data_IF_777216749800
#
_entry.id   IF_777216749800
#
_cell.length_a   1.000
_cell.length_b   1.000
_cell.length_c   1.000
_cell.angle_alpha   90.00
_cell.angle_beta   90.00
_cell.angle_gamma   90.00
#
_symmetry.space_group_name_H-M   'P 1'
#
loop_
_entity.id
_entity.type
_entity.pdbx_description
1 polymer ?
#
# COMPACT_ATOMS: atom_id res chain seq x y z
N UNK A 1 -13.36 -12.90 -3.69
CA UNK A 1 -14.05 -12.79 -4.66
C UNK A 1 -15.09 -11.66 -4.82
N UNK A 2 -15.15 -10.59 -5.71
CA UNK A 2 -15.99 -9.50 -4.65
C UNK A 2 -17.49 -9.86 -5.23
N UNK A 3 -18.60 -9.49 -4.04
CA UNK A 3 -19.73 -9.70 -4.36
C UNK A 3 -20.38 -8.85 -4.65
N UNK A 4 -19.91 -8.28 -6.36
CA UNK A 4 -20.57 -7.54 -7.25
C UNK A 4 -20.73 -8.28 -8.84
N UNK A 5 -21.64 -7.58 -9.97
CA UNK A 5 -21.40 -7.77 -10.70
C UNK A 5 -20.41 -7.02 -11.59
N UNK A 6 -20.03 -7.74 -12.98
CA UNK A 6 -19.08 -6.65 -13.63
C UNK A 6 -18.78 -5.48 -13.81
N UNK A 7 -20.05 -4.90 -14.43
CA UNK A 7 -20.73 -3.96 -14.74
C UNK A 7 -20.49 -2.69 -12.90
N UNK A 8 -21.16 -3.37 -12.26
CA UNK A 8 -21.17 -2.32 -11.20
C UNK A 8 -19.74 -2.37 -10.11
N UNK A 9 -18.91 -3.40 -10.50
CA UNK A 9 -17.66 -3.40 -10.17
C UNK A 9 -16.68 -2.18 -11.09
N UNK A 10 -17.54 -2.28 -12.04
CA UNK A 10 -15.99 -1.44 -13.03
C UNK A 10 -16.68 0.20 -12.61
N UNK A 11 -18.25 0.77 -12.33
CA UNK A 11 -19.03 1.57 -12.23
C UNK A 11 -18.18 2.15 -10.53
N UNK A 12 -17.81 1.21 -9.92
CA UNK A 12 -17.12 1.37 -8.35
C UNK A 12 -16.05 1.82 -8.44
N UNK A 13 -15.40 1.14 -8.97
CA UNK A 13 -13.57 1.82 -9.45
C UNK A 13 -13.24 2.65 -9.99
N UNK A 14 -14.52 3.30 -10.70
CA UNK A 14 -14.36 4.31 -11.67
C UNK A 14 -14.70 5.58 -11.00
N UNK A 15 -15.81 5.41 -10.07
CA UNK A 15 -16.13 6.34 -9.15
C UNK A 15 -15.29 6.61 -8.14
N UNK A 16 -14.87 6.13 -7.55
CA UNK A 16 -13.84 6.26 -6.47
C UNK A 16 -12.48 6.57 -6.96
N UNK A 17 -11.83 6.40 -8.58
CA UNK A 17 -10.80 6.64 -9.18
C UNK A 17 -11.02 8.21 -9.69
N UNK A 18 -12.35 8.86 -9.85
CA UNK A 18 -12.92 10.49 -10.19
C UNK A 18 -13.27 10.73 -9.11
N UNK A 19 -13.38 10.28 -7.70
CA UNK A 19 -13.07 10.77 -6.12
C UNK A 19 -14.89 11.37 -6.19
N UNK A 20 -15.42 10.55 -6.99
CA UNK A 20 -16.93 10.65 -6.77
C UNK A 20 -17.55 9.59 -5.43
N UNK A 21 -16.80 8.79 -4.87
CA UNK A 21 -16.64 7.63 -3.73
C UNK A 21 -15.63 7.69 -2.94
N UNK A 22 -15.70 6.81 -2.14
CA UNK A 22 -14.43 6.91 -0.72
C UNK A 22 -13.91 5.33 -1.63
N UNK A 23 -12.42 5.10 -1.13
CA UNK A 23 -12.25 4.24 -1.22
C UNK A 23 -12.63 3.13 0.20
N UNK A 24 -12.82 3.78 1.23
CA UNK A 24 -14.01 3.24 2.40
C UNK A 24 -15.11 2.59 2.09
N UNK A 25 -15.99 2.92 0.91
CA UNK A 25 -16.81 1.99 -0.24
C UNK A 25 -16.48 0.41 -0.90
N UNK A 26 -15.18 0.68 -1.06
CA UNK A 26 -14.61 -1.18 -1.00
C UNK A 26 -14.93 -1.72 0.22
N UNK A 27 -15.04 -1.61 1.55
CA UNK A 27 -15.14 -2.44 2.23
C UNK A 27 -13.91 -3.06 2.91
N UNK A 28 -14.01 -4.69 3.51
CA UNK A 28 -13.33 -5.45 3.80
C UNK A 28 -12.39 -6.02 2.53
N UNK A 29 -13.07 -5.53 1.17
CA UNK A 29 -11.94 -6.34 0.41
C UNK A 29 -11.56 -5.25 -0.90
N UNK A 30 -10.70 -4.42 0.18
CA UNK A 30 -9.85 -2.84 -0.13
C UNK A 30 -8.88 -3.78 -1.45
N UNK A 31 -7.95 -3.93 -1.01
CA UNK A 31 -7.11 -5.28 -1.41
C UNK A 31 -7.83 -5.83 -3.11
N UNK A 32 -8.52 -6.63 -2.95
CA UNK A 32 -9.62 -7.42 -4.40
C UNK A 32 -9.65 -6.18 -4.84
N UNK A 33 -10.25 -5.31 -4.69
CA UNK A 33 -10.75 -3.66 -6.09
C UNK A 33 -9.45 -2.83 -6.36
N UNK A 34 -8.40 -3.58 -5.75
CA UNK A 34 -7.39 -2.57 -6.27
C UNK A 34 -6.61 -3.74 -7.30
N UNK A 35 -6.87 -4.83 -6.99
CA UNK A 35 -6.86 -6.01 -8.13
C UNK A 35 -7.08 -6.36 -9.09
N UNK A 36 -8.55 -5.81 -9.06
CA UNK A 36 -9.60 -5.72 -9.77
C UNK A 36 -9.45 -4.85 -11.02
N UNK A 37 -9.02 -3.69 -10.44
CA UNK A 37 -8.46 -2.44 -11.08
C UNK A 37 -7.35 -2.68 -11.87
N UNK A 38 -6.85 -3.11 -11.68
CA UNK A 38 -5.21 -3.91 -12.26
C UNK A 38 -5.88 -5.23 -13.33
N UNK A 39 -6.75 -5.41 -12.88
CA UNK A 39 -6.76 -6.48 -14.11
C UNK A 39 -7.61 -6.38 -15.21
N UNK A 40 -8.90 -5.49 -14.85
CA UNK A 40 -9.78 -4.64 -15.94
C UNK A 40 -8.36 -3.93 -16.79
N UNK A 41 -7.17 -3.25 -16.41
CA UNK A 41 -6.50 -2.51 -16.67
C UNK A 41 -5.82 -3.86 -18.01
N UNK A 42 -5.28 -4.60 -17.49
CA UNK A 42 -4.50 -5.44 -18.43
C UNK A 42 -5.43 -6.31 -19.22
N UNK A 43 -6.71 -6.67 -19.46
CA UNK A 43 -7.58 -7.14 -19.85
C UNK A 43 -7.80 -6.37 -20.82
N UNK A 44 -8.50 -4.91 -20.61
CA UNK A 44 -8.30 -3.83 -21.37
C UNK A 44 -7.60 -3.55 -22.41
N UNK A 45 -6.01 -3.66 -22.01
CA UNK A 45 -4.85 -4.11 -23.12
C UNK A 45 -4.94 -5.05 -23.75
N UNK A 46 -5.19 -6.42 -23.69
CA UNK A 46 -5.49 -7.56 -24.43
C UNK A 46 -6.25 -7.69 -25.17
N UNK A 47 -7.83 -7.22 -25.27
CA UNK A 47 -8.72 -7.22 -25.82
C UNK A 47 -9.00 -6.47 -27.21
N UNK A 48 -8.81 -7.00 -28.09
CA UNK A 48 -9.14 -6.44 -29.62
C UNK A 48 -10.27 -5.76 -29.82
N UNK A 49 -11.44 -6.42 -29.36
CA UNK A 49 -12.64 -6.12 -29.14
C UNK A 49 -12.50 -4.39 -28.94
N UNK A 50 -12.19 -3.76 -28.62
CA UNK A 50 -12.25 -2.49 -28.52
C UNK A 50 -11.79 -1.56 -29.17
N UNK A 51 -11.40 -2.05 -30.20
CA UNK A 51 -10.70 -0.97 -31.51
C UNK A 51 -11.47 -0.17 -32.52
N UNK A 52 -12.87 0.22 -31.89
CA UNK A 52 -13.73 1.51 -32.48
C UNK A 52 -13.10 2.70 -32.40
N UNK A 53 -13.23 3.63 -32.75
CA UNK A 53 -12.60 4.83 -32.68
C UNK A 53 -13.01 5.40 -31.01
N UNK A 54 -13.61 4.59 -30.26
CA UNK A 54 -13.69 5.11 -28.93
C UNK A 54 -12.59 4.27 -28.08
N UNK A 55 -11.90 3.10 -29.08
CA UNK A 55 -10.80 2.29 -27.92
C UNK A 55 -9.92 2.88 -27.20
N UNK A 56 -9.28 4.26 -27.53
CA UNK A 56 -7.90 4.74 -27.40
C UNK A 56 -8.38 5.68 -25.61
N UNK A 57 -10.05 5.84 -25.77
CA UNK A 57 -10.44 6.86 -24.52
C UNK A 57 -10.49 6.06 -23.57
N UNK A 58 -10.70 4.58 -23.76
CA UNK A 58 -11.56 3.60 -22.93
C UNK A 58 -10.00 3.08 -22.20
N UNK A 59 -9.33 2.89 -23.32
CA UNK A 59 -8.12 2.57 -22.65
C UNK A 59 -6.84 3.47 -21.70
N UNK A 60 -7.05 4.68 -21.98
CA UNK A 60 -5.93 6.06 -21.35
C UNK A 60 -7.51 5.94 -20.21
N UNK A 61 -8.40 5.79 -20.12
CA UNK A 61 -9.18 5.74 -18.89
C UNK A 61 -8.82 5.17 -17.70
N UNK A 62 -8.44 3.43 -18.11
CA UNK A 62 -8.47 2.25 -17.37
C UNK A 62 -7.17 2.00 -16.23
N UNK A 63 -5.45 2.82 -17.48
CA UNK A 63 -4.79 3.17 -16.96
C UNK A 63 -4.87 4.16 -15.64
N UNK A 64 -5.51 5.29 -15.96
CA UNK A 64 -5.97 6.85 -15.30
C UNK A 64 -6.50 5.79 -13.63
N UNK A 65 -7.67 4.95 -13.82
CA UNK A 65 -8.22 4.03 -12.76
C UNK A 65 -7.00 3.96 -11.71
N UNK A 66 -6.25 3.03 -12.38
CA UNK A 66 -5.47 2.16 -11.20
C UNK A 66 -4.33 3.61 -10.60
N UNK A 67 -4.30 4.14 -11.39
CA UNK A 67 -2.95 5.08 -10.91
C UNK A 67 -3.79 6.52 -9.79
N UNK A 68 -5.04 6.47 -9.89
CA UNK A 68 -5.57 7.55 -9.08
C UNK A 68 -5.80 6.61 -7.80
N UNK A 69 -6.25 5.28 -7.88
CA UNK A 69 -6.38 4.43 -6.91
C UNK A 69 -5.45 4.15 -6.49
N UNK A 70 -3.93 4.10 -6.46
CA UNK A 70 -2.93 3.86 -6.19
C UNK A 70 -2.49 5.55 -5.39
N UNK A 71 -2.46 6.05 -6.36
CA UNK A 71 -2.09 7.62 -5.83
C UNK A 71 -3.28 8.16 -4.68
N UNK A 72 -4.34 7.80 -4.56
CA UNK A 72 -5.15 8.48 -3.54
C UNK A 72 -5.13 8.12 -2.10
N UNK A 73 -5.29 6.10 -2.24
CA UNK A 73 -5.13 5.48 -1.46
C UNK A 73 -3.66 5.22 -0.38
N UNK A 74 -2.61 5.54 -1.25
CA UNK A 74 -1.20 5.77 -0.61
C UNK A 74 -1.11 7.85 0.03
N UNK A 75 -1.46 8.17 -1.05
CA UNK A 75 -1.83 9.34 -0.33
C UNK A 75 -2.60 9.86 1.44
N UNK A 76 -3.64 9.06 1.37
CA UNK A 76 -4.29 9.37 2.41
C UNK A 76 -4.23 8.54 3.86
N UNK A 77 -3.51 7.29 3.14
CA UNK A 77 -2.96 6.21 4.09
C UNK A 77 -1.56 7.06 5.01
N UNK A 78 -0.78 7.76 4.13
CA UNK A 78 0.40 8.57 4.50
C UNK A 78 -0.26 9.45 5.55
N UNK A 79 -0.63 10.34 4.83
CA UNK A 79 -1.84 11.48 6.32
C UNK A 79 -2.26 10.77 7.36
N UNK A 80 -2.93 9.59 7.56
CA UNK A 80 -3.65 9.33 8.37
C UNK A 80 -2.93 8.44 9.12
N UNK A 81 -2.06 7.84 8.52
CA UNK A 81 -1.42 6.65 9.59
C UNK A 81 -0.55 7.25 10.46
N UNK A 82 0.31 8.28 9.92
CA UNK A 82 1.14 9.52 10.98
C UNK A 82 0.70 9.42 12.14
N UNK A 83 -0.43 9.55 12.63
CA UNK A 83 -0.86 9.97 14.26
C UNK A 83 -1.08 8.64 14.81
N UNK A 84 -1.37 7.55 14.18
CA UNK A 84 -1.66 6.04 14.52
C UNK A 84 -0.90 4.99 14.65
N UNK A 85 0.00 5.04 13.43
CA UNK A 85 1.11 3.65 13.37
C UNK A 85 1.81 3.26 14.75
N UNK A 86 1.62 4.07 15.87
CA UNK A 86 2.37 3.24 17.35
C UNK A 86 1.33 2.51 17.98
N UNK A 87 0.20 2.42 18.13
CA UNK A 87 -1.41 2.29 18.10
C UNK A 87 -0.91 0.79 17.84
N UNK A 88 -1.62 -0.40 18.59
CA UNK A 88 -1.26 -1.13 18.51
C UNK A 88 -2.53 -2.27 17.81
N UNK A 89 -3.21 -1.25 17.13
CA UNK A 89 -4.41 -2.23 16.61
C UNK A 89 -4.26 -2.32 14.89
N UNK A 90 -3.47 -1.55 14.79
CA UNK A 90 -3.90 -0.81 12.98
C UNK A 90 -3.72 -2.09 12.21
N UNK A 91 -4.50 -1.78 11.15
CA UNK A 91 -4.85 -2.76 10.02
C UNK A 91 -4.60 -2.27 9.07
N UNK A 92 -4.50 -0.93 8.70
CA UNK A 92 -4.31 0.23 7.62
C UNK A 92 -2.92 -0.23 7.06
N UNK A 93 -1.46 -0.68 7.92
CA UNK A 93 -0.34 -0.81 7.87
C UNK A 93 -0.39 -1.79 6.99
N UNK A 94 -1.03 -2.79 7.37
CA UNK A 94 -0.82 -3.89 6.94
C UNK A 94 -1.92 -3.99 4.96
N UNK A 95 -2.73 -3.42 5.46
CA UNK A 95 -3.62 -3.40 4.03
C UNK A 95 -2.78 -2.31 2.97
N UNK A 96 -1.88 -1.46 3.51
CA UNK A 96 -0.82 -0.77 2.90
C UNK A 96 0.08 -1.46 1.89
N UNK A 97 1.13 -2.45 3.12
CA UNK A 97 2.45 -3.27 2.67
C UNK A 97 1.30 -4.19 1.43
N UNK A 98 0.17 -4.52 1.53
CA UNK A 98 -0.57 -5.28 0.94
C UNK A 98 -0.93 -4.95 -0.78
N UNK A 99 -1.21 -3.54 -0.64
CA UNK A 99 -1.72 -2.55 -1.68
C UNK A 99 -0.34 -2.46 -2.45
N UNK A 100 0.75 -2.08 -1.97
CA UNK A 100 2.00 -2.08 -2.61
C UNK A 100 2.94 -3.32 -3.09
N UNK A 101 2.62 -4.64 -2.36
CA UNK A 101 3.16 -5.95 -2.67
C UNK A 101 2.35 -6.28 -3.65
N UNK A 102 1.09 -6.00 -3.82
CA UNK A 102 0.17 -6.98 -5.39
C UNK A 102 -0.26 -5.71 -6.33
N UNK A 103 -1.33 -5.20 -5.93
CA UNK A 103 -2.00 -4.38 -7.29
C UNK A 103 -0.91 -3.35 -7.64
N UNK A 104 -0.09 -2.67 -6.82
CA UNK A 104 1.27 -1.75 -7.48
C UNK A 104 2.16 -2.66 -8.20
N UNK A 105 2.41 -3.85 -7.66
CA UNK A 105 3.56 -5.05 -8.66
C UNK A 105 2.84 -5.26 -9.62
N UNK A 106 1.64 -5.79 -9.68
CA UNK A 106 1.08 -6.15 -10.92
C UNK A 106 1.31 -4.62 -12.21
N UNK A 107 0.56 -3.30 -11.73
CA UNK A 107 0.63 -2.73 -12.37
C UNK A 107 2.07 -2.03 -12.58
N UNK A 108 3.02 -2.29 -12.36
CA UNK A 108 4.71 -2.74 -12.44
C UNK A 108 5.00 -3.57 -13.80
N UNK A 109 4.33 -4.60 -13.79
CA UNK A 109 5.13 -5.59 -14.17
C UNK A 109 3.90 -5.45 -15.86
N UNK A 110 3.11 -4.83 -15.85
CA UNK A 110 2.11 -4.62 -17.02
C UNK A 110 2.98 -3.41 -17.70
N UNK A 111 3.27 -2.35 -17.27
CA UNK A 111 3.91 -1.06 -17.83
C UNK A 111 5.38 -2.27 -18.09
N UNK A 112 6.12 -2.77 -17.44
CA UNK A 112 7.62 -3.43 -18.12
C UNK A 112 7.15 -4.59 -19.14
N UNK A 113 6.05 -5.04 -19.18
CA UNK A 113 5.25 -5.79 -20.39
C UNK A 113 5.54 -5.17 -21.65
N UNK A 114 4.79 -3.57 -21.23
CA UNK A 114 4.49 -2.53 -22.25
C UNK A 114 5.71 -2.41 -23.24
N UNK A 115 7.22 -1.80 -22.07
CA UNK A 115 7.85 -1.45 -22.55
C UNK A 115 8.61 -2.18 -23.64
N UNK A 116 8.81 -3.45 -22.88
CA UNK A 116 9.40 -4.39 -23.60
C UNK A 116 9.15 -4.61 -25.30
N UNK A 117 7.77 -5.04 -25.01
CA UNK A 117 7.14 -4.97 -26.37
C UNK A 117 7.69 -4.21 -27.58
N UNK A 118 8.11 -2.85 -27.16
CA UNK A 118 7.53 -1.71 -27.82
C UNK A 118 9.27 -1.58 -28.30
N UNK A 119 10.23 -2.55 -27.78
CA UNK A 119 11.87 -1.74 -28.22
C UNK A 119 11.46 -2.81 -29.17
N UNK A 120 12.16 -2.57 -29.99
CA UNK A 120 12.73 -3.88 -31.70
C UNK A 120 13.92 -4.84 -31.12
N UNK A 121 13.08 -5.91 -31.14
CA UNK A 121 13.78 -7.30 -31.09
C UNK A 121 14.77 -7.23 -32.32
N UNK A 122 16.07 -7.32 -31.92
CA UNK A 122 16.97 -7.41 -32.41
C UNK A 122 17.09 -7.96 -34.12
N UNK A 123 15.88 -8.45 -34.27
CA UNK A 123 15.89 -10.07 -35.39
C UNK A 123 14.68 -9.79 -36.53
N UNK A 124 13.31 -8.79 -36.14
CA UNK A 124 12.77 -8.37 -37.30
C UNK A 124 12.61 -7.24 -38.06
N UNK A 125 12.60 -7.18 -39.61
CA UNK A 125 12.93 -6.95 -40.16
C UNK A 125 12.00 -5.14 -40.09
N UNK A 126 12.35 -4.11 -40.04
CA UNK A 126 12.18 -2.85 -39.72
C UNK A 126 11.01 -3.05 -40.83
N UNK A 127 9.37 -3.04 -40.31
CA UNK A 127 8.66 -2.52 -40.97
C UNK A 127 8.05 -0.78 -40.86
N UNK A 128 7.94 -0.08 -42.00
CA UNK A 128 8.46 1.18 -42.07
C UNK A 128 7.21 2.13 -41.45
N UNK A 129 6.74 1.61 -40.05
CA UNK A 129 6.65 3.40 -39.24
C UNK A 129 7.76 4.25 -39.11
N UNK A 130 7.39 5.38 -38.83
CA UNK A 130 8.10 6.11 -38.16
C UNK A 130 8.71 5.91 -36.24
N UNK A 131 9.91 6.19 -36.13
CA UNK A 131 9.61 5.86 -34.61
C UNK A 131 8.95 7.53 -34.13
N UNK A 132 8.58 8.18 -34.57
CA UNK A 132 7.72 9.54 -34.28
C UNK A 132 6.64 8.96 -34.07
N UNK A 133 5.97 7.75 -34.76
CA UNK A 133 4.35 7.47 -34.98
C UNK A 133 4.57 6.09 -33.61
N UNK A 134 5.80 5.89 -33.33
CA UNK A 134 5.05 4.74 -32.10
C UNK A 134 5.23 5.60 -30.63
N UNK A 135 5.96 6.74 -30.43
CA UNK A 135 6.37 7.72 -29.25
C UNK A 135 4.96 8.92 -29.18
N UNK A 136 3.82 8.75 -30.33
CA UNK A 136 2.97 9.58 -30.52
C UNK A 136 1.63 8.57 -29.81
N UNK A 137 1.87 7.39 -29.92
CA UNK A 137 1.11 6.21 -29.56
C UNK A 137 0.53 6.71 -28.35
N UNK A 138 -1.23 6.76 -28.07
CA UNK A 138 -1.73 6.94 -26.36
C UNK A 138 -1.74 5.88 -25.64
N UNK A 139 -1.15 4.71 -26.22
CA UNK A 139 -0.41 3.53 -25.53
C UNK A 139 0.79 4.15 -24.79
N UNK A 140 1.89 4.04 -25.58
CA UNK A 140 2.87 5.31 -24.89
C UNK A 140 3.09 5.93 -23.84
N UNK A 141 2.37 7.11 -24.30
CA UNK A 141 1.86 8.15 -23.40
C UNK A 141 0.82 7.83 -21.91
N UNK A 142 0.44 6.85 -22.18
CA UNK A 142 0.11 6.07 -21.15
C UNK A 142 0.87 5.47 -19.97
N UNK A 143 1.71 4.80 -20.64
CA UNK A 143 2.94 3.93 -19.83
C UNK A 143 3.88 4.84 -19.32
N UNK A 144 4.22 6.14 -20.07
CA UNK A 144 4.93 6.98 -19.34
C UNK A 144 4.06 7.45 -18.50
N UNK A 145 2.89 8.32 -18.60
CA UNK A 145 2.60 8.74 -17.41
C UNK A 145 2.08 8.03 -15.58
N UNK A 146 1.97 6.74 -16.44
CA UNK A 146 1.93 5.85 -15.23
C UNK A 146 2.78 5.57 -14.76
N UNK A 147 4.20 5.36 -15.44
CA UNK A 147 5.02 5.18 -14.58
C UNK A 147 5.68 6.36 -14.31
N UNK A 148 5.37 7.47 -14.25
CA UNK A 148 5.41 8.31 -13.64
C UNK A 148 4.76 8.57 -12.49
N UNK A 149 3.61 8.58 -12.47
CA UNK A 149 2.77 8.62 -11.17
C UNK A 149 3.18 7.39 -10.10
N UNK A 150 3.22 6.03 -10.33
CA UNK A 150 3.55 5.19 -9.54
C UNK A 150 5.13 5.87 -8.70
N UNK A 151 5.76 6.17 -9.75
CA UNK A 151 7.24 6.56 -9.49
C UNK A 151 7.20 7.95 -8.05
N UNK A 152 6.29 9.06 -8.07
CA UNK A 152 5.96 10.07 -7.64
C UNK A 152 4.92 9.42 -5.79
N UNK A 153 4.28 8.20 -6.67
CA UNK A 153 3.79 7.95 -5.26
C UNK A 153 4.24 7.08 -4.58
N UNK A 154 5.62 6.41 -4.90
CA UNK A 154 6.16 5.71 -4.00
C UNK A 154 6.90 6.38 -3.16
N UNK A 155 7.99 7.79 -4.03
CA UNK A 155 8.72 8.61 -3.31
C UNK A 155 7.63 9.49 -2.12
N UNK A 156 6.60 9.39 -2.21
CA UNK A 156 6.23 10.13 -1.00
C UNK A 156 5.40 8.84 -0.34
N UNK A 157 5.66 8.19 -0.58
CA UNK A 157 5.20 6.49 0.29
C UNK A 157 7.00 6.50 1.36
N UNK A 158 8.24 6.44 0.61
CA UNK A 158 9.52 6.58 1.21
C UNK A 158 9.94 7.53 2.01
N UNK A 159 9.47 8.45 1.67
CA UNK A 159 9.86 9.68 2.44
C UNK A 159 9.53 9.56 3.64
N UNK A 160 8.15 9.21 3.42
CA UNK A 160 7.07 9.14 4.88
C UNK A 160 7.69 7.87 5.85
N UNK A 161 7.82 6.76 5.44
CA UNK A 161 8.42 6.04 6.03
C UNK A 161 9.86 5.68 6.67
N UNK A 162 10.25 6.49 5.52
CA UNK A 162 11.91 7.05 6.24
C UNK A 162 11.58 8.19 7.40
N UNK A 163 10.72 8.73 7.23
CA UNK A 163 10.52 9.69 8.68
C UNK A 163 10.04 9.04 9.97
N UNK A 164 9.09 7.86 9.94
CA UNK A 164 8.58 7.13 11.13
C UNK A 164 9.68 6.29 11.53
N UNK A 165 10.27 5.62 10.83
CA UNK A 165 11.83 5.12 11.34
C UNK A 165 13.03 5.77 12.29
N UNK A 166 12.67 6.80 11.26
CA UNK A 166 14.10 8.40 12.16
C UNK A 166 13.22 9.16 13.40
N UNK A 167 11.84 8.81 13.52
CA UNK A 167 11.25 8.99 14.74
C UNK A 167 11.99 8.48 16.01
N UNK A 168 12.17 9.68 17.12
CA UNK A 168 12.81 9.20 18.27
C UNK A 168 11.96 8.05 18.94
N UNK A 169 12.30 7.05 19.70
CA UNK A 169 12.46 6.19 20.56
C UNK A 169 11.30 6.59 21.77
N UNK A 170 11.76 7.47 21.95
CA UNK A 170 11.17 7.99 23.64
C UNK A 170 9.63 8.12 23.00
N UNK A 171 9.51 9.24 22.57
CA UNK A 171 8.27 10.03 21.53
C UNK A 171 7.09 8.36 20.33
N UNK A 172 7.99 7.67 20.54
CA UNK A 172 6.68 6.29 19.95
C UNK A 172 6.59 5.54 21.27
N UNK A 173 7.78 5.38 21.97
CA UNK A 173 7.18 4.99 23.55
C UNK A 173 5.88 6.00 24.23
N UNK A 174 6.27 6.91 24.35
CA UNK A 174 4.81 8.27 24.91
C UNK A 174 3.42 7.51 24.06
N UNK A 175 3.57 7.89 22.77
CA UNK A 175 2.31 7.12 22.01
C UNK A 175 2.06 5.87 22.13
N UNK A 176 2.62 4.88 22.39
CA UNK A 176 2.25 3.57 22.93
C UNK A 176 1.82 3.87 24.39
N UNK A 177 2.60 3.96 25.18
CA UNK A 177 2.10 4.20 26.37
C UNK A 177 0.61 4.63 26.64
N UNK A 178 0.74 6.41 26.12
CA UNK A 178 -0.77 7.01 26.19
C UNK A 178 -1.31 5.81 25.52
N UNK A 179 -1.72 5.52 24.19
CA UNK A 179 -2.74 4.62 23.85
C UNK A 179 -3.67 3.90 24.68
N UNK A 180 -1.99 2.43 25.54
CA UNK A 180 -2.63 1.71 26.38
C UNK A 180 -3.30 2.69 27.64
N UNK A 181 -3.09 3.45 28.23
CA UNK A 181 -3.75 4.21 29.26
C UNK A 181 -4.62 5.04 28.85
N UNK A 182 -5.35 5.02 27.83
CA UNK A 182 -6.08 6.03 27.10
C UNK A 182 -7.39 5.28 28.11
N UNK A 183 -8.23 6.24 29.15
CA UNK A 183 -9.08 5.47 30.24
C UNK A 183 -10.44 5.45 29.56
N UNK A 184 -10.98 5.91 28.75
CA UNK A 184 -12.03 6.50 27.79
C UNK A 184 -12.56 5.44 27.73
N UNK A 185 -12.20 4.01 27.22
CA UNK A 185 -13.07 2.86 26.98
C UNK A 185 -12.91 1.42 27.74
N UNK A 186 -13.12 1.29 28.45
CA UNK A 186 -13.26 -0.34 29.39
C UNK A 186 -13.33 -1.81 28.64
N UNK A 187 -13.50 -0.99 27.30
CA UNK A 187 -13.86 -2.66 26.37
C UNK A 187 -12.30 -2.79 25.58
N UNK A 188 -11.12 -1.89 25.90
CA UNK A 188 -9.96 -1.78 24.61
C UNK A 188 -8.60 -3.04 25.41
N UNK A 189 -7.76 -3.04 24.79
CA UNK A 189 -6.26 -3.92 24.71
C UNK A 189 -5.64 -3.12 26.24
N UNK A 190 -6.20 -2.31 26.35
CA UNK A 190 -4.63 -1.21 27.44
C UNK A 190 -6.17 -1.59 28.95
N UNK A 191 -7.41 -2.75 28.89
CA UNK A 191 -7.77 -3.28 30.15
C UNK A 191 -7.46 -4.37 29.99
N UNK A 192 -6.42 -5.37 29.57
CA UNK A 192 -5.24 -6.36 29.71
C UNK A 192 -4.54 -5.71 30.69
N UNK A 193 -3.63 -4.63 30.42
CA UNK A 193 -2.12 -4.25 30.46
C UNK A 193 -2.76 -3.48 31.98
N UNK A 194 -4.13 -2.86 32.45
CA UNK A 194 -4.47 -2.67 33.34
C UNK A 194 -4.76 -3.77 34.70
N UNK A 195 -5.74 -4.83 34.18
CA UNK A 195 -5.62 -6.01 35.06
C UNK A 195 -4.09 -6.49 35.04
N UNK A 196 -3.50 -7.16 34.29
CA UNK A 196 -2.10 -7.46 34.63
C UNK A 196 -1.18 -6.09 35.76
N UNK A 197 -1.39 -5.35 35.65
CA UNK A 197 -0.93 -4.21 36.61
C UNK A 197 -1.37 -3.99 37.62
N UNK A 198 -2.29 -4.15 38.38
CA UNK A 198 -3.52 -4.41 39.32
C UNK A 198 -3.52 -6.05 39.86
N UNK A 199 -3.17 -7.13 38.93
CA UNK A 199 -2.66 -8.22 39.25
C UNK A 199 -1.22 -8.34 39.98
N UNK A 200 -0.41 -7.72 39.56
CA UNK A 200 0.93 -7.84 39.81
C UNK A 200 0.99 -6.77 41.38
N UNK A 201 0.30 -5.58 41.61
CA UNK A 201 0.59 -4.81 42.67
C UNK A 201 -0.50 -5.53 44.28
N UNK A 202 -1.38 -6.21 43.61
CA UNK A 202 -2.06 -6.72 45.23
C UNK A 202 -2.21 -8.18 45.05
N UNK A 203 -1.16 -8.51 44.55
CA UNK A 203 -0.62 -10.28 44.58
C UNK A 203 -0.31 -10.58 46.40
N UNK A 204 -0.80 -11.71 46.84
CA UNK A 204 -0.62 -12.11 47.63
C UNK A 204 -0.08 -13.42 47.44
N UNK A 205 1.46 -13.99 47.67
CA UNK A 205 2.07 -15.18 46.67
C UNK A 205 1.22 -16.44 47.26
N UNK A 206 0.36 -16.47 47.75
CA UNK A 206 -0.73 -17.83 48.51
C UNK A 206 -1.43 -18.48 47.24
N UNK A 207 -2.20 -17.45 46.19
CA UNK A 207 -3.02 -17.93 45.47
C UNK A 207 -2.61 -18.81 44.15
N UNK A 208 -1.90 -18.30 43.63
CA UNK A 208 -1.07 -18.31 42.35
C UNK A 208 0.13 -19.38 42.19
N UNK A 209 0.60 -19.90 43.33
CA UNK A 209 2.22 -20.11 43.79
C UNK A 209 3.22 -19.23 42.90
N UNK A 210 4.10 -20.10 43.58
CA UNK A 210 5.65 -19.13 43.34
C UNK A 210 6.51 -18.89 41.80
N UNK A 211 6.38 -19.95 40.80
CA UNK A 211 6.63 -19.37 39.66
C UNK A 211 5.70 -18.58 38.99
N UNK A 212 4.55 -18.23 38.87
CA UNK A 212 2.95 -17.69 38.42
C UNK A 212 3.93 -16.54 39.07
N UNK A 213 3.88 -16.24 40.34
CA UNK A 213 3.71 -15.23 41.02
C UNK A 213 4.96 -14.21 41.00
N UNK A 214 5.96 -14.99 40.29
CA UNK A 214 7.31 -14.53 40.11
C UNK A 214 7.34 -14.03 38.44
N UNK A 215 6.53 -14.99 37.62
CA UNK A 215 6.67 -14.63 36.38
C UNK A 215 6.00 -13.16 35.83
N UNK A 216 4.69 -13.06 36.88
CA UNK A 216 3.91 -12.05 36.56
C UNK A 216 4.04 -10.62 37.14
N UNK A 217 5.55 -10.48 38.29
CA UNK A 217 6.02 -9.91 38.69
C UNK A 217 6.98 -8.99 37.73
N UNK A 218 7.53 -9.96 37.22
CA UNK A 218 8.33 -9.45 36.29
C UNK A 218 8.04 -9.03 34.81
N UNK A 219 7.07 -8.93 34.74
CA UNK A 219 6.44 -8.15 33.66
C UNK A 219 5.67 -6.58 33.50
N UNK A 220 6.05 -5.86 32.84
CA UNK A 220 6.27 -4.32 32.82
C UNK A 220 5.75 -3.60 31.53
N UNK A 221 4.76 -3.38 31.54
CA UNK A 221 4.11 -2.44 30.29
C UNK A 221 5.08 -2.04 29.49
N UNK A 222 6.16 -1.08 29.89
CA UNK A 222 6.88 -0.49 29.11
C UNK A 222 7.94 -1.07 28.56
N UNK A 223 8.25 -2.46 28.86
CA UNK A 223 9.44 -3.23 28.19
C UNK A 223 8.92 -3.75 27.13
N UNK A 224 6.96 -4.66 27.01
CA UNK A 224 6.35 -4.60 26.34
C UNK A 224 6.10 -3.86 25.51
N UNK A 225 5.54 -2.32 25.14
CA UNK A 225 5.63 -1.56 24.79
C UNK A 225 6.97 -1.18 23.93
N UNK A 226 8.49 -1.00 24.41
CA UNK A 226 9.57 -1.20 23.77
C UNK A 226 9.86 -2.32 22.55
N UNK A 227 8.95 -3.88 23.36
CA UNK A 227 9.39 -5.04 22.35
C UNK A 227 8.65 -4.90 21.08
N UNK A 228 7.18 -3.81 21.52
CA UNK A 228 6.03 -3.50 20.21
C UNK A 228 7.00 -2.40 19.13
N UNK A 229 7.35 -1.58 19.87
CA UNK A 229 8.39 -0.40 18.85
C UNK A 229 9.88 -1.10 18.09
N UNK A 230 10.28 -2.47 18.66
CA UNK A 230 11.64 -3.02 17.98
C UNK A 230 10.43 -3.81 16.89
N UNK A 231 9.51 -4.38 17.00
CA UNK A 231 8.65 -5.33 16.20
C UNK A 231 8.08 -4.34 14.85
N UNK A 232 7.48 -3.08 15.32
CA UNK A 232 7.34 -2.34 14.35
C UNK A 232 8.52 -1.85 13.43
N UNK A 233 9.40 -1.49 14.20
CA UNK A 233 10.87 -0.72 13.64
C UNK A 233 11.39 -2.04 12.53
N UNK A 234 11.36 -3.02 12.75
CA UNK A 234 11.76 -4.22 12.11
C UNK A 234 10.66 -3.92 10.87
N UNK A 235 9.13 -4.55 11.18
CA UNK A 235 8.24 -4.30 9.86
C UNK A 235 8.77 -3.20 8.94
N UNK A 236 8.77 -1.86 9.63
CA UNK A 236 9.07 -0.44 8.80
C UNK A 236 10.40 -0.84 8.07
N UNK A 237 11.24 -1.08 8.17
CA UNK A 237 12.74 -1.48 7.79
C UNK A 237 11.91 -2.47 6.25
N UNK A 238 11.86 -3.92 6.79
CA UNK A 238 11.29 -4.74 5.90
C UNK A 238 10.42 -3.39 4.66
N UNK A 239 9.55 -3.14 5.05
CA UNK A 239 8.41 -2.49 4.27
C UNK A 239 9.51 -1.38 2.73
N UNK A 240 9.96 -0.62 3.99
CA UNK A 240 10.90 0.26 3.45
C UNK A 240 11.81 -0.63 1.92
N UNK A 241 12.35 -1.80 2.22
CA UNK A 241 13.22 -2.33 1.29
C UNK A 241 12.36 -2.43 -0.08
N UNK A 242 10.92 -2.97 0.44
CA UNK A 242 10.10 -3.44 -0.63
C UNK A 242 9.95 -2.09 -1.61
N UNK A 243 9.73 -1.20 -0.53
CA UNK A 243 9.27 -0.05 -1.33
C UNK A 243 10.44 0.45 -2.41
N UNK A 244 11.38 0.57 -1.99
CA UNK A 244 12.72 0.74 -2.84
C UNK A 244 13.28 0.15 -4.11
N UNK A 245 12.78 -1.33 -3.73
CA UNK A 245 13.25 -2.37 -4.49
C UNK A 245 11.69 -1.77 -6.32
N UNK A 246 10.64 -1.62 -5.54
CA UNK A 246 9.67 -1.17 -6.45
C UNK A 246 10.25 0.26 -7.17
N UNK A 247 10.64 1.32 -6.37
CA UNK A 247 11.09 2.61 -6.73
C UNK A 247 11.81 2.31 -7.77
N UNK A 248 13.35 1.79 -7.41
CA UNK A 248 14.43 1.05 -8.26
C UNK A 248 14.30 0.91 -9.60
N UNK A 249 13.08 -0.16 -9.76
CA UNK A 249 12.89 -0.46 -10.89
C UNK A 249 11.43 -0.21 -11.66
N UNK A 250 10.90 0.94 -11.12
CA UNK A 250 9.89 2.03 -11.79
C UNK A 250 10.81 3.16 -12.91
N UNK A 251 12.07 3.61 -12.14
CA UNK A 251 13.06 4.38 -12.06
C UNK A 251 13.70 4.03 -13.35
N UNK A 252 14.52 2.62 -13.86
CA UNK A 252 14.81 1.58 -14.73
C UNK A 252 13.80 1.85 -15.79
N UNK A 253 13.07 1.92 -15.39
CA UNK A 253 11.69 1.80 -16.52
C UNK A 253 11.51 3.14 -17.44
N UNK A 254 11.89 4.06 -16.55
CA UNK A 254 11.76 5.51 -16.83
C UNK A 254 12.40 6.37 -17.59
N UNK A 255 13.74 5.25 -17.11
CA UNK A 255 15.29 5.70 -17.83
C UNK A 255 14.96 5.01 -19.34
N UNK A 256 14.13 3.50 -19.27
CA UNK A 256 14.30 2.90 -20.58
C UNK A 256 13.20 3.63 -21.60
N UNK A 257 11.90 4.30 -20.93
CA UNK A 257 11.30 5.06 -21.77
C UNK A 257 11.74 6.23 -22.12
N UNK A 258 12.37 7.09 -21.78
CA UNK A 258 12.97 8.18 -21.97
C UNK A 258 14.52 8.32 -22.87
N UNK A 259 14.68 6.63 -22.93
CA UNK A 259 15.87 6.50 -24.26
C UNK A 259 15.55 5.56 -25.99
N UNK A 260 13.93 5.39 -25.23
CA UNK A 260 13.43 4.98 -25.85
C UNK A 260 12.99 6.23 -27.61
#
# INVERSE_FOLDING_TARGET
MLDSTFEDAVELVTAVSNGLSSYKDFGHNLVEWFNFAVFLNAWTLCSDELGGKNAYGYQSRTWHIVNSLLEKYISEAVGSLESIIFTPYDNSMRTLVQVVSEPLAWHGLILQACVRSSLPSGKRKKKTGSAAELFSSPLFLAVRDSTQSLCTTLEVLLEWLKGLVNQSEEGKLEAILSSIQNNGKNDGPGQVFRTLENLTSSMNSTELGHRITEALKSWNTVDVARKLITGKHVMLNEFIKICESKFKSLQKLKQQISQV
#
